data_IF_639452551635
#
_entry.id   IF_639452551635
#
_cell.length_a   1.000
_cell.length_b   1.000
_cell.length_c   1.000
_cell.angle_alpha   90.00
_cell.angle_beta   90.00
_cell.angle_gamma   90.00
#
_symmetry.space_group_name_H-M   'P 1'
#
loop_
_entity.id
_entity.type
_entity.pdbx_description
1 polymer ?
#
# COMPACT_ATOMS: atom_id res chain seq x y z
N UNK A 1 12.94 -2.84 -7.57
CA UNK A 1 13.48 -3.03 -5.65
C UNK A 1 11.94 -3.45 -5.54
N UNK A 2 12.05 -5.05 -5.19
CA UNK A 2 11.01 -5.73 -4.87
C UNK A 2 10.30 -4.88 -3.54
N UNK A 3 8.95 -4.89 -2.58
CA UNK A 3 8.80 -3.84 -1.76
C UNK A 3 9.31 -4.71 -0.70
N UNK A 4 9.76 -3.77 0.87
CA UNK A 4 10.21 -4.55 1.74
C UNK A 4 9.30 -4.94 2.60
N UNK A 5 7.73 -4.31 2.41
CA UNK A 5 6.76 -4.42 3.23
C UNK A 5 5.33 -4.50 2.33
N UNK A 6 4.55 -5.49 2.34
CA UNK A 6 3.47 -5.23 1.44
C UNK A 6 2.39 -5.98 2.51
N UNK A 7 1.34 -5.00 3.02
CA UNK A 7 0.46 -5.00 4.32
C UNK A 7 -1.00 -4.72 2.85
N UNK A 8 -2.32 -5.60 3.55
CA UNK A 8 -3.32 -6.24 2.26
C UNK A 8 -4.37 -6.67 3.32
N UNK A 9 -5.54 -6.57 2.70
CA UNK A 9 -6.70 -6.87 3.60
C UNK A 9 -7.57 -7.76 2.27
N UNK A 10 -6.78 -8.10 0.90
CA UNK A 10 -7.92 -8.54 0.25
C UNK A 10 -8.76 -8.14 -0.78
N UNK A 11 -8.71 -6.61 -1.07
CA UNK A 11 -9.51 -5.71 -1.29
C UNK A 11 -8.50 -4.85 -1.75
N UNK A 12 -8.06 -3.52 -0.69
CA UNK A 12 -6.69 -3.06 -0.53
C UNK A 12 -5.05 -3.91 -0.45
N UNK A 13 -4.23 -3.19 -1.29
CA UNK A 13 -2.97 -4.18 -0.43
C UNK A 13 -2.15 -2.50 -1.57
N UNK A 14 -1.24 -2.78 -0.02
CA UNK A 14 -0.18 -1.37 -0.08
C UNK A 14 1.52 -2.00 0.02
N UNK A 15 1.92 -1.30 -0.63
CA UNK A 15 3.65 -1.80 -0.98
C UNK A 15 4.14 -0.87 -0.81
N UNK A 16 5.84 -1.06 0.39
CA UNK A 16 6.34 -0.02 1.07
C UNK A 16 7.55 -0.23 0.42
N UNK A 17 8.67 0.79 -0.25
CA UNK A 17 9.74 0.65 -0.06
C UNK A 17 10.68 0.03 1.04
N UNK A 18 12.01 0.17 1.09
CA UNK A 18 12.24 -0.18 1.88
C UNK A 18 13.08 1.47 3.10
N UNK A 19 12.34 2.64 2.72
CA UNK A 19 12.45 4.10 3.24
C UNK A 19 11.07 3.95 4.20
N UNK A 20 9.73 2.94 4.33
CA UNK A 20 8.88 3.29 4.34
C UNK A 20 8.00 4.08 3.55
N UNK A 21 8.13 4.53 1.90
CA UNK A 21 7.64 5.50 0.96
C UNK A 21 6.75 4.62 0.66
N UNK A 22 4.77 4.70 0.61
CA UNK A 22 4.15 4.00 -0.55
C UNK A 22 5.04 4.41 -2.00
N UNK A 23 5.07 2.93 -2.50
CA UNK A 23 5.35 3.22 -4.11
C UNK A 23 4.08 2.00 -5.18
N UNK A 24 3.37 1.33 -3.75
CA UNK A 24 2.11 0.74 -4.68
C UNK A 24 0.74 0.58 -3.69
N UNK A 25 -0.51 0.82 -4.34
CA UNK A 25 -1.34 1.13 -3.41
C UNK A 25 -2.35 0.32 -4.66
N UNK A 26 -3.07 -0.92 -4.63
CA UNK A 26 -4.25 -1.45 -5.15
C UNK A 26 -5.59 -1.56 -4.24
N UNK A 27 -6.42 -0.97 -5.07
CA UNK A 27 -7.81 -1.12 -5.00
C UNK A 27 -8.82 -0.45 -6.06
N UNK A 28 -10.35 -1.04 -5.94
CA UNK A 28 -11.13 -2.00 -5.00
C UNK A 28 -10.48 -3.70 -5.09
N UNK A 29 -9.64 -3.90 -6.02
CA UNK A 29 -9.15 -5.53 -6.46
C UNK A 29 -7.41 -5.63 -6.27
N UNK A 30 -6.89 -6.63 -5.67
CA UNK A 30 -5.65 -7.09 -5.25
C UNK A 30 -4.92 -6.83 -6.77
N UNK A 31 -3.78 -6.09 -6.56
CA UNK A 31 -2.94 -5.75 -7.85
C UNK A 31 -3.23 -5.45 -9.60
N UNK A 32 -4.65 -4.90 -9.37
CA UNK A 32 -5.48 -4.19 -10.71
C UNK A 32 -4.77 -3.04 -11.23
N UNK A 33 -5.53 -1.91 -10.53
CA UNK A 33 -5.51 -1.00 -10.39
C UNK A 33 -3.96 0.14 -9.94
N UNK A 34 -2.97 0.27 -9.70
CA UNK A 34 -2.02 0.66 -8.92
C UNK A 34 -2.37 2.46 -8.95
N UNK A 35 -3.29 2.97 -7.63
CA UNK A 35 -2.98 4.51 -7.73
C UNK A 35 -1.82 4.88 -6.97
N UNK A 36 -0.96 5.03 -7.51
CA UNK A 36 0.77 5.30 -7.08
C UNK A 36 1.18 5.43 -8.16
N UNK A 37 1.85 4.41 -8.39
CA UNK A 37 2.73 3.63 -9.74
C UNK A 37 2.58 3.31 -10.51
N UNK A 38 3.27 2.98 -12.04
CA UNK A 38 2.64 2.24 -13.04
C UNK A 38 3.81 2.66 -14.04
N UNK A 39 3.24 2.40 -15.53
CA UNK A 39 3.56 2.49 -16.72
C UNK A 39 4.04 3.94 -16.99
N UNK A 40 3.27 5.07 -16.27
CA UNK A 40 3.14 6.56 -16.64
C UNK A 40 4.26 7.02 -15.51
N UNK A 41 4.81 6.43 -14.65
CA UNK A 41 6.12 6.78 -13.61
C UNK A 41 6.32 6.44 -12.62
N UNK A 42 6.67 6.12 -11.93
CA UNK A 42 7.44 5.70 -10.19
C UNK A 42 7.23 7.23 -9.00
N UNK A 43 6.46 6.70 -8.82
CA UNK A 43 6.31 8.16 -7.65
C UNK A 43 5.52 7.20 -6.40
N UNK A 44 5.67 8.15 -5.26
CA UNK A 44 6.41 8.22 -4.09
C UNK A 44 5.45 8.81 -3.23
N UNK A 45 5.07 8.33 -2.24
CA UNK A 45 4.75 9.10 -0.96
C UNK A 45 5.88 9.41 0.23
N UNK A 46 6.00 10.53 -0.02
CA UNK A 46 6.71 10.93 0.82
C UNK A 46 7.04 11.04 2.26
N UNK A 47 8.27 10.98 2.99
CA UNK A 47 8.13 11.00 4.75
C UNK A 47 8.84 12.15 4.70
N UNK A 48 9.19 13.28 5.60
CA UNK A 48 9.92 14.34 5.62
C UNK A 48 9.91 14.71 6.97
N UNK A 49 10.99 15.50 7.37
CA UNK A 49 11.03 16.26 8.84
C UNK A 49 11.66 17.74 8.46
N UNK A 50 10.95 18.85 8.93
CA UNK A 50 11.40 20.06 9.15
C UNK A 50 12.19 20.12 10.29
N UNK A 51 13.06 20.73 10.80
CA UNK A 51 13.60 20.91 12.12
C UNK A 51 14.60 21.68 12.42
N UNK A 52 15.30 22.93 13.12
CA UNK A 52 15.72 23.43 13.40
C UNK A 52 16.23 24.84 11.78
N UNK A 53 15.06 25.04 10.83
CA UNK A 53 14.98 25.87 9.86
C UNK A 53 15.62 24.89 8.84
N UNK A 54 15.45 23.63 8.46
CA UNK A 54 15.82 22.29 7.52
C UNK A 54 14.64 21.29 7.31
N UNK A 55 14.76 21.09 6.09
CA UNK A 55 14.00 19.87 5.63
C UNK A 55 14.84 18.87 5.70
N UNK A 56 14.46 17.79 5.67
CA UNK A 56 14.87 16.61 5.47
C UNK A 56 13.92 15.28 5.09
N UNK A 57 14.13 14.81 4.06
CA UNK A 57 12.80 13.78 3.53
C UNK A 57 14.29 12.08 3.81
N UNK A 58 13.05 11.23 4.13
CA UNK A 58 13.40 10.09 4.27
C UNK A 58 14.26 9.72 2.74
N UNK A 59 14.33 9.85 1.64
CA UNK A 59 15.22 9.55 0.79
C UNK A 59 16.53 10.48 0.99
N UNK A 60 17.01 11.59 1.09
CA UNK A 60 18.06 12.37 1.46
C UNK A 60 19.12 11.36 2.07
N UNK A 61 20.27 11.72 1.47
CA UNK A 61 21.48 11.32 2.04
C UNK A 61 21.56 11.60 4.24
N UNK A 62 21.87 10.86 4.91
CA UNK A 62 21.95 10.74 6.63
C UNK A 62 21.23 9.99 7.23
N UNK A 63 20.19 9.52 6.65
CA UNK A 63 18.56 8.47 7.23
C UNK A 63 19.98 7.04 7.20
N UNK A 64 20.07 6.49 8.09
CA UNK A 64 19.82 5.09 8.77
C UNK A 64 18.86 4.42 8.47
N UNK A 65 18.03 3.66 7.60
CA UNK A 65 16.78 2.84 7.78
C UNK A 65 17.01 1.29 7.70
N UNK A 66 16.17 0.93 8.90
CA UNK A 66 15.34 -0.23 9.02
C UNK A 66 13.94 -0.55 8.48
N UNK A 67 13.73 -1.30 8.07
CA UNK A 67 12.25 -1.52 7.93
C UNK A 67 11.99 -3.54 7.41
N UNK A 68 10.61 -4.06 7.57
CA UNK A 68 10.68 -5.19 7.88
C UNK A 68 8.84 -5.44 7.79
N UNK A 69 8.54 -6.36 8.18
CA UNK A 69 7.38 -6.96 8.64
C UNK A 69 7.51 -8.14 9.67
N UNK A 70 6.78 -7.77 11.23
CA UNK A 70 6.60 -8.51 12.28
C UNK A 70 6.87 -9.42 12.34
N UNK A 71 7.50 -10.13 13.38
CA UNK A 71 7.61 -11.86 12.85
C UNK A 71 5.89 -12.68 13.05
N UNK A 72 4.94 -12.23 13.55
CA UNK A 72 3.66 -12.69 14.01
C UNK A 72 2.14 -11.62 13.27
N UNK A 73 2.96 -10.82 12.58
CA UNK A 73 1.65 -9.84 12.31
C UNK A 73 1.88 -9.64 10.11
N UNK A 74 1.24 -8.79 10.09
CA UNK A 74 0.60 -8.42 8.95
C UNK A 74 0.76 -6.73 9.05
N UNK A 75 1.61 -6.26 9.78
CA UNK A 75 2.19 -4.93 10.21
C UNK A 75 2.92 -4.63 10.02
N UNK A 76 3.50 -3.71 9.08
CA UNK A 76 5.41 -2.93 8.66
C UNK A 76 5.38 -2.39 9.71
N UNK A 77 6.50 -2.65 10.26
CA UNK A 77 7.69 -1.63 10.94
C UNK A 77 8.99 -0.89 10.06
N UNK A 78 8.96 0.62 10.53
CA UNK A 78 9.68 0.97 9.39
C UNK A 78 10.82 1.50 11.14
N UNK A 79 11.99 1.82 10.84
CA UNK A 79 12.90 2.76 11.71
C UNK A 79 13.64 3.68 11.18
N UNK A 80 13.95 5.09 11.02
CA UNK A 80 14.62 5.76 10.69
C UNK A 80 15.45 6.53 11.53
N UNK A 81 16.62 6.59 11.42
CA UNK A 81 17.46 7.51 12.11
C UNK A 81 18.66 8.41 11.51
N UNK A 82 18.53 9.78 12.00
CA UNK A 82 19.08 10.81 11.37
C UNK A 82 20.27 11.84 12.27
N UNK A 83 21.39 10.99 12.69
CA UNK A 83 22.39 11.52 14.04
C UNK A 83 22.86 12.95 13.90
N UNK A 84 22.62 14.13 12.60
CA UNK A 84 23.11 15.06 12.49
C UNK A 84 21.60 16.27 13.01
N UNK A 85 20.85 15.45 12.50
CA UNK A 85 19.23 16.44 12.64
C UNK A 85 19.11 15.83 14.46
N UNK A 86 19.98 14.74 14.65
CA UNK A 86 19.25 14.13 16.33
C UNK A 86 17.82 13.61 16.51
N UNK A 87 17.18 12.67 15.16
CA UNK A 87 15.64 13.08 14.80
C UNK A 87 15.67 11.22 14.55
N UNK A 88 14.42 10.19 14.96
CA UNK A 88 14.37 9.34 14.63
C UNK A 88 13.26 9.11 14.26
N UNK A 89 12.08 8.43 13.58
CA UNK A 89 11.30 7.84 13.11
C UNK A 89 11.07 6.42 12.84
N UNK A 90 10.01 5.71 14.09
CA UNK A 90 9.66 4.50 13.92
C UNK A 90 8.22 4.80 13.35
N UNK A 91 8.06 3.71 12.46
CA UNK A 91 6.40 3.75 12.49
C UNK A 91 5.63 2.10 12.38
N UNK A 92 4.25 2.23 12.51
CA UNK A 92 3.61 0.56 12.34
C UNK A 92 2.91 1.19 11.30
N UNK A 93 2.56 0.14 10.47
CA UNK A 93 1.95 0.51 8.92
C UNK A 93 0.91 -0.64 8.74
N UNK A 94 -0.16 -0.51 8.53
CA UNK A 94 -1.31 -1.48 8.41
C UNK A 94 -2.35 -1.51 7.58
N UNK A 95 -2.75 -2.34 6.90
CA UNK A 95 -4.15 -2.19 6.22
C UNK A 95 -4.76 -3.00 7.20
N UNK A 96 -6.46 -2.08 7.46
CA UNK A 96 -7.11 -2.79 8.56
C UNK A 96 -8.02 -3.81 7.84
N UNK A 97 -7.83 -5.29 9.06
CA UNK A 97 -8.32 -6.21 8.41
C UNK A 97 -9.93 -6.60 8.22
N UNK A 98 -10.84 -5.05 7.90
CA UNK A 98 -12.35 -5.30 7.70
C UNK A 98 -12.80 -4.26 6.81
N UNK A 99 -11.72 -3.00 6.70
CA UNK A 99 -11.93 -1.52 6.24
C UNK A 99 -11.17 -1.43 5.19
N UNK A 100 -11.25 -0.53 4.34
CA UNK A 100 -10.54 -0.13 3.20
C UNK A 100 -9.31 0.64 3.50
N UNK A 101 -8.79 0.66 4.36
CA UNK A 101 -8.05 2.08 5.08
C UNK A 101 -6.86 1.79 5.31
N UNK A 102 -5.29 2.11 5.17
CA UNK A 102 -4.41 2.07 5.50
C UNK A 102 -3.78 2.79 6.36
N UNK A 103 -3.28 2.81 7.63
CA UNK A 103 -3.32 3.12 8.70
C UNK A 103 -1.40 3.27 8.81
N UNK A 104 -0.84 4.22 9.68
CA UNK A 104 0.27 4.73 9.42
C UNK A 104 0.25 5.51 11.28
N UNK A 105 1.14 4.75 12.35
CA UNK A 105 1.64 5.08 13.20
C UNK A 105 2.87 5.58 13.33
N UNK A 106 3.48 6.93 12.94
CA UNK A 106 4.59 7.52 13.31
C UNK A 106 5.04 8.22 14.60
N UNK A 107 5.45 7.20 15.28
CA UNK A 107 6.95 7.98 16.53
C UNK A 107 8.14 8.36 16.30
N UNK A 108 7.89 10.38 16.73
CA UNK A 108 9.05 11.23 16.07
C UNK A 108 9.78 11.10 17.13
N UNK A 109 11.33 11.00 17.66
CA UNK A 109 12.15 11.50 18.35
C UNK A 109 13.01 11.87 18.61
N UNK A 110 12.85 12.98 19.55
CA UNK A 110 13.86 13.86 19.40
C UNK A 110 15.40 13.71 20.64
N UNK A 111 16.51 13.24 20.18
CA UNK A 111 17.38 12.66 20.09
C UNK A 111 18.21 13.98 21.32
N UNK A 112 18.34 15.17 20.87
CA UNK A 112 18.84 16.59 21.70
C UNK A 112 18.13 16.91 23.04
N UNK A 113 18.75 17.66 23.88
CA UNK A 113 18.58 18.11 25.26
C UNK A 113 17.42 19.08 25.25
N UNK A 114 17.40 20.21 24.42
CA UNK A 114 16.06 21.05 23.96
C UNK A 114 14.84 20.44 23.20
N UNK A 115 14.19 21.53 23.94
CA UNK A 115 12.97 20.60 23.38
C UNK A 115 12.90 21.88 21.94
N UNK A 116 12.24 21.10 21.21
CA UNK A 116 12.57 21.06 19.69
C UNK A 116 10.69 21.34 19.24
N UNK A 117 10.86 22.06 18.12
CA UNK A 117 9.72 22.61 17.28
C UNK A 117 10.12 21.72 15.61
N UNK A 118 8.82 20.54 15.57
CA UNK A 118 8.93 19.54 14.39
C UNK A 118 7.92 19.65 14.00
N UNK A 119 8.36 19.35 12.34
CA UNK A 119 7.11 19.49 11.45
C UNK A 119 7.23 18.13 10.65
N UNK A 120 6.40 17.25 10.73
CA UNK A 120 5.95 15.90 10.10
C UNK A 120 5.66 16.19 8.44
N UNK A 121 5.92 15.87 7.45
CA UNK A 121 5.35 16.23 6.01
C UNK A 121 5.26 14.80 5.41
N UNK A 122 4.24 15.11 5.33
CA UNK A 122 3.48 13.70 4.31
C UNK A 122 3.16 13.67 3.37
N UNK A 123 3.88 13.64 2.41
CA UNK A 123 3.35 14.24 0.92
C UNK A 123 2.86 12.65 -0.07
N UNK A 124 1.83 12.78 -0.53
CA UNK A 124 1.11 12.04 -1.73
C UNK A 124 0.78 12.09 -3.03
N UNK A 125 1.40 11.47 -3.64
CA UNK A 125 1.64 11.37 -5.04
C UNK A 125 0.27 10.68 -5.40
N UNK A 126 -0.40 10.51 -6.41
CA UNK A 126 -1.34 9.59 -6.85
C UNK A 126 -1.47 9.69 -8.28
N UNK A 127 -1.99 8.38 -9.19
CA UNK A 127 -1.83 8.27 -10.42
C UNK A 127 -2.87 7.22 -10.24
N UNK A 128 -4.31 7.99 -10.37
CA UNK A 128 -5.57 6.72 -10.26
C UNK A 128 -5.64 5.94 -11.51
N UNK A 129 -5.88 4.97 -11.65
CA UNK A 129 -5.63 3.95 -12.64
C UNK A 129 -4.72 4.31 -13.60
N UNK A 130 -3.68 4.76 -13.08
CA UNK A 130 -2.31 4.66 -13.50
C UNK A 130 -1.94 4.97 -14.59
N UNK A 131 -2.77 6.39 -14.54
CA UNK A 131 -3.13 7.70 -15.73
C UNK A 131 -3.29 8.96 -15.54
N UNK A 132 -2.33 9.72 -16.10
CA UNK A 132 -1.84 10.72 -15.63
C UNK A 132 -2.98 12.12 -15.87
N UNK A 133 -4.12 12.12 -15.95
CA UNK A 133 -5.29 13.03 -16.30
C UNK A 133 -6.45 12.32 -15.39
N UNK A 134 -7.22 13.43 -15.37
CA UNK A 134 -8.48 13.48 -14.85
C UNK A 134 -8.48 13.39 -13.34
N UNK A 135 -7.52 13.42 -12.87
CA UNK A 135 -7.53 13.20 -11.25
C UNK A 135 -7.57 14.56 -10.36
N UNK A 136 -8.16 14.81 -9.62
CA UNK A 136 -8.56 16.07 -8.88
C UNK A 136 -8.68 15.46 -6.99
N UNK A 137 -8.07 16.72 -6.86
CA UNK A 137 -7.43 16.59 -5.74
C UNK A 137 -8.16 17.69 -4.75
N UNK A 138 -8.41 17.44 -3.64
CA UNK A 138 -9.27 18.96 -2.35
C UNK A 138 -9.17 18.85 -1.56
N UNK A 139 -9.09 20.29 -1.06
CA UNK A 139 -9.34 19.86 0.94
C UNK A 139 -10.90 20.02 0.79
N UNK A 140 -11.56 19.27 2.12
CA UNK A 140 -12.90 19.20 2.39
C UNK A 140 -12.90 19.74 4.28
N UNK A 141 -13.45 20.64 4.07
CA UNK A 141 -13.33 21.29 5.28
C UNK A 141 -14.70 20.97 6.29
N UNK A 142 -15.36 19.95 5.78
CA UNK A 142 -16.41 19.61 6.74
C UNK A 142 -15.93 18.05 7.50
N UNK A 143 -14.97 17.61 6.97
CA UNK A 143 -14.11 16.47 7.69
C UNK A 143 -12.34 16.62 7.73
N UNK A 144 -11.94 17.61 7.55
CA UNK A 144 -10.63 18.16 8.03
C UNK A 144 -9.76 17.11 6.97
N UNK A 145 -10.18 17.30 6.00
CA UNK A 145 -9.34 15.99 4.98
C UNK A 145 -8.88 16.29 3.14
N UNK A 146 -7.74 15.69 2.93
CA UNK A 146 -7.78 16.17 1.54
C UNK A 146 -8.37 14.78 0.65
N UNK A 147 -8.96 14.59 -0.31
CA UNK A 147 -9.72 13.83 -0.62
C UNK A 147 -8.78 14.21 -2.73
N UNK A 148 -8.72 13.18 -2.69
CA UNK A 148 -8.39 12.60 -4.02
C UNK A 148 -9.46 11.53 -5.28
N UNK A 149 -9.39 11.87 -6.05
CA UNK A 149 -10.65 11.16 -6.92
C UNK A 149 -10.64 10.84 -8.20
N UNK A 150 -11.38 9.73 -8.98
CA UNK A 150 -11.32 9.89 -9.95
C UNK A 150 -11.97 8.49 -10.90
N UNK A 151 -13.39 8.74 -11.47
CA UNK A 151 -14.05 7.95 -11.93
C UNK A 151 -14.59 7.05 -10.69
N UNK A 152 -14.45 5.90 -10.34
CA UNK A 152 -15.32 5.37 -9.35
C UNK A 152 -14.20 5.03 -7.92
N UNK A 153 -12.95 5.70 -7.79
CA UNK A 153 -11.92 5.60 -6.80
C UNK A 153 -11.90 7.30 -6.02
N UNK A 154 -12.19 7.04 -4.98
CA UNK A 154 -11.81 8.43 -3.92
C UNK A 154 -10.99 7.63 -3.03
N UNK A 155 -9.94 8.58 -3.03
CA UNK A 155 -8.60 8.33 -1.54
C UNK A 155 -9.12 9.86 -0.95
N UNK A 156 -9.19 9.33 0.42
CA UNK A 156 -9.37 10.06 1.51
C UNK A 156 -7.84 10.29 2.10
N UNK A 157 -7.56 11.08 2.70
CA UNK A 157 -6.07 11.30 3.20
C UNK A 157 -6.20 12.46 4.33
N UNK A 158 -5.84 11.49 5.72
CA UNK A 158 -5.97 12.59 7.02
C UNK A 158 -5.05 12.18 8.01
N UNK A 159 -5.06 12.99 9.27
CA UNK A 159 -3.74 12.69 10.02
C UNK A 159 -4.23 13.57 11.06
N UNK A 160 -3.72 12.97 12.30
CA UNK A 160 -3.85 14.02 13.52
C UNK A 160 -2.63 13.34 14.73
N UNK A 161 -2.02 14.17 15.13
CA UNK A 161 -1.09 14.38 15.81
C UNK A 161 -1.62 15.14 17.54
N UNK A 162 -1.20 14.37 18.44
CA UNK A 162 -1.83 14.92 19.78
C UNK A 162 -3.18 15.31 19.96
N UNK A 163 -4.32 14.52 19.22
CA UNK A 163 -5.93 14.68 18.86
C UNK A 163 -6.19 15.90 18.05
N UNK A 164 -5.52 16.55 17.37
CA UNK A 164 -5.36 17.37 16.88
C UNK A 164 -5.03 17.62 15.31
N UNK A 165 -5.96 17.37 14.29
CA UNK A 165 -6.27 17.52 12.78
C UNK A 165 -5.09 18.14 12.31
N UNK A 166 -4.31 17.74 11.08
CA UNK A 166 -3.23 18.51 10.00
C UNK A 166 -3.52 19.43 10.36
N UNK A 167 -2.41 20.65 10.43
CA UNK A 167 -2.61 21.85 10.56
C UNK A 167 -2.22 22.86 8.98
N UNK A 168 -1.39 22.04 8.21
CA UNK A 168 -1.22 22.99 6.84
C UNK A 168 -1.08 21.67 5.44
N UNK A 169 -1.56 22.32 4.67
CA UNK A 169 -1.35 21.08 3.33
C UNK A 169 -1.15 22.49 1.86
N UNK A 170 -0.83 21.35 1.22
CA UNK A 170 -0.50 21.86 -0.38
C UNK A 170 -1.73 21.25 -1.17
N UNK A 171 -2.31 21.33 -2.51
CA UNK A 171 -2.51 20.57 -3.43
C UNK A 171 -2.02 21.00 -4.98
N UNK A 172 -1.48 20.20 -5.63
CA UNK A 172 -0.94 21.08 -6.80
C UNK A 172 -0.71 19.70 -8.09
N UNK A 173 -0.11 20.46 -9.20
CA UNK A 173 0.33 19.51 -10.05
C UNK A 173 1.57 19.44 -9.94
N UNK A 174 1.97 17.96 -9.93
CA UNK A 174 3.02 17.06 -10.30
C UNK A 174 3.38 16.69 -11.92
N UNK A 175 4.59 16.21 -11.95
CA UNK A 175 4.96 16.16 -13.08
C UNK A 175 4.15 16.65 -14.50
N UNK A 176 3.75 17.78 -14.24
CA UNK A 176 3.54 18.36 -15.37
C UNK A 176 3.68 19.86 -15.45
N UNK A 177 4.01 20.64 -16.82
CA UNK A 177 4.17 21.93 -16.74
C UNK A 177 4.92 22.51 -16.02
N UNK A 178 6.22 21.93 -15.83
CA UNK A 178 7.40 22.34 -15.03
C UNK A 178 7.40 21.90 -13.69
N UNK A 179 6.08 21.34 -12.90
CA UNK A 179 5.95 21.46 -11.24
C UNK A 179 6.62 20.39 -11.18
N UNK A 180 7.51 19.76 -10.25
CA UNK A 180 8.00 18.64 -9.96
C UNK A 180 7.07 17.71 -9.14
N UNK A 181 6.68 18.78 -8.16
CA UNK A 181 5.18 18.16 -7.15
C UNK A 181 5.09 18.85 -5.92
N UNK A 182 4.21 18.90 -5.15
CA UNK A 182 4.15 19.79 -3.54
C UNK A 182 4.83 19.73 -2.68
N UNK A 183 5.71 18.42 -2.72
CA UNK A 183 6.65 18.30 -1.80
C UNK A 183 7.60 19.21 -2.03
N UNK A 184 8.08 20.29 -2.91
CA UNK A 184 8.81 20.95 -2.76
C UNK A 184 8.53 22.39 -1.88
N UNK A 185 7.21 22.98 -2.04
CA UNK A 185 7.05 23.61 -1.18
C UNK A 185 6.89 23.64 0.59
N UNK A 186 7.17 22.24 1.04
CA UNK A 186 7.92 22.43 2.36
C UNK A 186 9.38 22.46 2.76
N UNK A 187 10.01 22.64 1.44
CA UNK A 187 11.32 23.54 1.67
C UNK A 187 11.55 24.74 2.76
N UNK A 188 10.90 25.77 2.83
CA UNK A 188 10.99 26.44 3.75
C UNK A 188 10.37 26.39 5.41
N UNK A 189 9.50 24.91 5.16
CA UNK A 189 8.56 24.75 6.51
C UNK A 189 7.57 25.45 6.55
N UNK A 190 6.76 26.06 5.68
CA UNK A 190 5.16 26.45 5.15
C UNK A 190 5.12 26.08 4.03
N UNK A 191 3.69 25.47 4.02
CA UNK A 191 2.96 25.03 2.86
C UNK A 191 1.70 26.38 2.65
N UNK A 192 1.99 26.57 0.79
CA UNK A 192 0.47 27.67 0.31
C UNK A 192 -0.71 27.36 0.74
N UNK A 193 -1.01 26.50 0.88
CA UNK A 193 -2.63 26.35 1.64
C UNK A 193 -3.41 26.46 0.10
N UNK A 194 -3.09 25.82 -1.33
CA UNK A 194 -3.92 25.53 -2.36
C UNK A 194 -4.71 24.83 -2.06
N UNK A 195 -5.96 24.98 -2.00
CA UNK A 195 -7.42 23.75 -1.68
C UNK A 195 -7.62 23.11 -2.44
N UNK A 196 -7.41 23.51 -3.97
CA UNK A 196 -8.08 22.25 -4.86
C UNK A 196 -7.08 22.36 -6.12
N UNK A 197 -6.88 21.20 -6.91
CA UNK A 197 -6.19 21.36 -8.23
C UNK A 197 -6.96 19.70 -8.99
N UNK A 198 -6.68 19.72 -10.26
CA UNK A 198 -7.31 18.88 -11.08
C UNK A 198 -5.93 18.26 -11.88
N UNK A 199 -5.60 17.05 -12.67
CA UNK A 199 -4.81 16.94 -13.59
C UNK A 199 -3.91 16.02 -13.40
N UNK A 200 -2.89 16.16 -13.04
CA UNK A 200 -1.99 15.40 -12.28
C UNK A 200 -1.54 15.78 -11.51
N UNK A 201 -2.49 15.45 -10.48
CA UNK A 201 -2.17 16.24 -8.67
C UNK A 201 -1.72 14.98 -8.06
N UNK A 202 -1.23 16.09 -6.59
CA UNK A 202 -0.22 15.52 -5.61
C UNK A 202 -0.81 16.54 -4.63
N UNK A 203 -0.28 15.69 -3.28
CA UNK A 203 -0.51 16.52 -1.86
C UNK A 203 0.56 16.39 -0.90
N UNK A 204 0.53 17.45 -0.29
CA UNK A 204 1.32 17.30 1.24
C UNK A 204 0.40 17.84 1.93
N UNK A 205 0.46 17.54 3.50
CA UNK A 205 0.13 17.44 4.40
C UNK A 205 1.29 17.85 5.46
N UNK A 206 1.06 18.89 6.73
CA UNK A 206 1.95 19.02 8.37
C UNK A 206 1.08 18.75 9.34
N UNK A 207 2.09 18.12 9.69
CA UNK A 207 2.01 18.07 11.36
C UNK A 207 2.71 18.49 12.27
N UNK A 208 2.71 19.85 12.92
CA UNK A 208 3.91 20.62 13.77
C UNK A 208 3.41 20.03 14.97
N UNK A 209 3.87 19.61 16.22
CA UNK A 209 4.72 19.63 17.20
C UNK A 209 5.93 20.09 17.88
N UNK A 210 6.04 20.54 19.61
CA UNK A 210 6.73 20.67 20.26
C UNK A 210 6.98 18.99 21.05
N UNK A 211 8.30 18.86 20.55
CA UNK A 211 9.08 17.58 20.94
C UNK A 211 10.01 18.12 22.91
N UNK A 212 9.49 17.59 23.55
CA UNK A 212 10.65 18.14 24.91
C UNK A 212 12.26 16.87 24.41
N UNK A 213 13.32 17.51 25.17
CA UNK A 213 14.31 17.12 24.89
C UNK A 213 14.42 15.40 25.17
N UNK A 214 14.98 14.31 24.42
CA UNK A 214 15.26 12.83 24.73
C UNK A 214 13.09 12.43 24.89
N UNK A 215 12.51 13.65 24.47
CA UNK A 215 10.96 12.77 24.57
C UNK A 215 10.61 12.28 23.10
N UNK A 216 9.28 11.59 22.99
CA UNK A 216 8.64 11.78 21.65
C UNK A 216 7.80 11.56 21.17
N UNK A 217 6.95 12.49 19.99
CA UNK A 217 5.68 12.42 19.89
C UNK A 217 5.18 11.62 18.74
N UNK A 218 3.75 10.90 19.19
CA UNK A 218 2.71 10.23 18.38
C UNK A 218 2.05 11.02 17.38
N UNK A 219 2.05 10.47 16.37
CA UNK A 219 1.36 10.63 15.11
C UNK A 219 0.55 10.02 14.11
N UNK A 220 -0.76 9.93 13.66
CA UNK A 220 -1.61 9.11 13.05
C UNK A 220 -1.92 9.23 11.87
N UNK A 221 -1.61 8.82 10.62
CA UNK A 221 -2.27 8.95 9.33
C UNK A 221 -2.28 7.91 8.43
N UNK A 222 -3.45 8.23 7.98
CA UNK A 222 -4.47 7.12 7.24
C UNK A 222 -4.65 7.73 5.48
N UNK A 223 -5.20 6.68 5.10
CA UNK A 223 -5.64 6.62 3.41
C UNK A 223 -6.52 5.91 3.41
N UNK A 224 -8.25 6.66 3.21
CA UNK A 224 -9.11 5.91 3.14
C UNK A 224 -9.24 5.39 1.49
N UNK A 225 -9.82 3.98 1.36
CA UNK A 225 -10.06 4.28 -0.20
C UNK A 225 -11.52 3.54 -0.38
N UNK A 226 -12.25 4.06 -1.30
CA UNK A 226 -13.54 3.77 -1.41
C UNK A 226 -14.23 4.22 -2.66
N UNK A 227 -15.58 3.62 -2.90
CA UNK A 227 -16.00 4.37 -4.27
C UNK A 227 -17.05 5.73 -4.73
N UNK A 228 -17.09 6.37 -3.74
CA UNK A 228 -17.47 7.58 -3.55
C UNK A 228 -16.87 8.14 -2.49
N UNK A 229 -17.21 9.57 -2.27
CA UNK A 229 -17.01 10.54 -1.40
C UNK A 229 -17.17 10.72 0.10
N UNK A 230 -19.18 10.31 -0.10
CA UNK A 230 -20.01 9.75 1.14
C UNK A 230 -19.03 8.90 2.14
N UNK A 231 -18.99 7.58 1.01
CA UNK A 231 -18.48 6.48 2.10
C UNK A 231 -16.88 6.55 2.24
N UNK A 232 -16.42 7.38 1.37
CA UNK A 232 -14.92 8.15 1.95
C UNK A 232 -15.03 8.52 3.49
N UNK A 233 -16.18 9.67 3.60
CA UNK A 233 -16.51 10.20 4.80
C UNK A 233 -16.90 9.07 5.69
N UNK A 234 -17.64 8.54 5.68
CA UNK A 234 -17.98 7.14 6.37
C UNK A 234 -16.78 6.36 7.31
N UNK A 235 -15.76 5.74 6.37
CA UNK A 235 -14.89 4.93 6.91
C UNK A 235 -13.75 6.12 7.72
N UNK A 236 -13.71 7.44 7.14
CA UNK A 236 -12.52 8.58 7.71
C UNK A 236 -13.38 8.52 8.83
N UNK A 237 -14.64 8.89 9.02
CA UNK A 237 -15.24 9.15 10.89
C UNK A 237 -15.43 7.49 11.27
N UNK A 238 -15.15 6.47 10.75
CA UNK A 238 -14.84 5.27 11.49
C UNK A 238 -13.62 5.33 12.03
N UNK A 239 -12.69 5.58 11.76
CA UNK A 239 -11.20 5.85 12.30
C UNK A 239 -11.26 7.01 13.17
N UNK A 240 -11.69 7.91 12.95
CA UNK A 240 -12.02 8.78 13.69
C UNK A 240 -12.48 8.38 15.51
N UNK A 241 -13.49 7.82 15.10
CA UNK A 241 -14.59 6.89 16.28
C UNK A 241 -13.80 6.02 17.22
N UNK A 242 -13.15 4.91 16.24
CA UNK A 242 -12.61 4.07 16.96
C UNK A 242 -10.72 4.18 17.24
N UNK A 243 -10.12 5.13 16.63
CA UNK A 243 -8.88 5.59 17.05
C UNK A 243 -8.28 4.85 16.28
N UNK A 244 -7.17 5.16 15.54
CA UNK A 244 -6.31 4.58 14.70
C UNK A 244 -5.25 3.71 15.17
N UNK A 245 -5.08 3.75 16.68
CA UNK A 245 -3.94 2.92 16.87
C UNK A 245 -4.76 2.02 17.59
N UNK A 246 -5.98 1.55 18.15
CA UNK A 246 -6.69 0.80 18.00
C UNK A 246 -7.48 -0.14 17.13
N UNK A 247 -7.40 0.44 15.75
CA UNK A 247 -7.59 0.03 14.34
C UNK A 247 -6.15 -0.79 13.71
N UNK A 248 -5.17 -0.43 14.28
CA UNK A 248 -3.64 -1.00 14.52
C UNK A 248 -3.87 -2.28 14.97
N UNK A 249 -4.03 -1.92 15.91
CA UNK A 249 -3.77 -3.34 17.48
C UNK A 249 -4.88 -4.68 17.23
N UNK A 250 -5.91 -4.08 16.17
CA UNK A 250 -7.45 -4.86 16.20
C UNK A 250 -6.33 -5.70 14.56
N UNK A 251 -5.66 -4.80 13.84
CA UNK A 251 -5.65 -5.53 12.73
C UNK A 251 -4.17 -6.19 13.30
N UNK A 252 -3.36 -6.20 14.38
CA UNK A 252 -2.23 -7.05 14.60
C UNK A 252 -2.97 -8.73 15.35
N UNK A 253 -3.95 -7.99 16.31
CA UNK A 253 -5.01 -9.20 16.99
C UNK A 253 -5.32 -10.25 15.99
N UNK A 254 -5.81 -9.96 15.01
CA UNK A 254 -6.19 -10.94 13.51
C UNK A 254 -5.56 -11.43 13.25
N UNK A 255 -3.93 -10.29 12.73
CA UNK A 255 -3.17 -11.68 11.79
C UNK A 255 -2.50 -12.42 12.86
N UNK A 256 -2.37 -12.40 14.12
CA UNK A 256 -1.98 -13.14 15.10
C UNK A 256 -2.90 -14.06 15.23
N UNK A 257 -4.49 -14.20 15.17
CA UNK A 257 -5.05 -15.03 15.59
C UNK A 257 -5.54 -15.72 13.92
N UNK A 258 -4.75 -15.05 12.72
CA UNK A 258 -5.20 -16.21 11.74
C UNK A 258 -3.88 -16.76 11.08
N UNK A 259 -2.94 -16.66 11.89
CA UNK A 259 -1.57 -17.55 11.84
C UNK A 259 -1.82 -18.53 13.15
N UNK A 260 -2.41 -18.53 13.82
CA UNK A 260 -2.78 -19.58 15.05
C UNK A 260 -3.53 -20.64 14.67
N UNK A 261 -4.53 -20.31 13.38
CA UNK A 261 -5.30 -21.21 12.88
C UNK A 261 -4.21 -22.57 12.03
N UNK A 262 -3.51 -22.38 11.68
CA UNK A 262 -1.93 -23.05 10.98
C UNK A 262 -1.39 -23.62 12.49
N UNK A 263 -1.49 -25.16 12.35
CA UNK A 263 -1.04 -26.06 13.50
C UNK A 263 0.40 -26.90 13.12
N UNK A 264 0.72 -26.55 11.72
CA UNK A 264 2.33 -27.31 11.77
C UNK A 264 3.41 -27.34 12.86
N UNK A 265 3.71 -28.35 13.59
CA UNK A 265 4.47 -28.13 14.37
C UNK A 265 6.22 -27.59 13.84
N UNK A 266 6.48 -26.03 14.02
CA UNK A 266 7.43 -25.70 13.80
C UNK A 266 9.01 -26.12 14.97
N UNK A 267 8.61 -26.37 15.68
CA UNK A 267 9.69 -26.44 16.66
C UNK A 267 11.20 -26.80 16.54
N UNK A 268 11.15 -27.87 15.51
CA UNK A 268 12.20 -28.41 14.93
C UNK A 268 13.21 -27.26 14.22
N UNK A 269 12.61 -26.45 13.76
CA UNK A 269 12.95 -25.09 12.64
C UNK A 269 13.71 -24.65 13.39
N UNK A 270 15.09 -23.86 12.60
CA UNK A 270 15.84 -22.46 13.47
C UNK A 270 14.33 -21.59 13.40
N UNK A 271 14.45 -20.50 14.68
CA UNK A 271 14.00 -19.30 14.17
C UNK A 271 13.22 -18.13 13.43
N UNK A 272 14.79 -18.10 12.49
CA UNK A 272 14.14 -17.13 11.30
C UNK A 272 13.90 -18.05 10.61
N UNK A 273 13.88 -19.73 10.02
CA UNK A 273 12.68 -20.02 9.11
C UNK A 273 11.23 -20.26 9.77
N UNK A 274 11.26 -20.72 10.99
CA UNK A 274 10.16 -20.12 11.44
C UNK A 274 9.31 -18.80 11.27
N UNK A 275 10.17 -17.96 11.29
CA UNK A 275 9.79 -16.42 10.77
C UNK A 275 9.42 -16.43 9.38
N UNK A 276 10.20 -16.87 8.75
CA UNK A 276 9.98 -17.16 6.96
C UNK A 276 8.97 -17.46 6.63
N UNK A 277 8.65 -18.46 7.43
CA UNK A 277 7.16 -19.33 7.19
C UNK A 277 6.12 -18.45 7.06
N UNK A 278 5.70 -18.11 8.65
CA UNK A 278 4.70 -17.36 8.82
C UNK A 278 4.82 -15.54 8.22
N UNK A 279 5.59 -15.22 8.02
CA UNK A 279 5.93 -14.49 6.96
C UNK A 279 5.41 -14.78 5.03
N UNK A 280 5.98 -16.03 4.46
CA UNK A 280 5.28 -16.37 3.65
C UNK A 280 3.57 -16.85 3.46
N UNK A 281 2.86 -17.28 4.29
CA UNK A 281 1.91 -17.43 4.62
C UNK A 281 1.26 -16.05 4.35
N UNK A 282 1.62 -15.13 4.97
CA UNK A 282 0.94 -13.19 5.11
C UNK A 282 1.22 -12.87 3.82
N UNK A 283 2.50 -12.87 3.10
CA UNK A 283 2.73 -12.53 1.78
C UNK A 283 1.66 -12.99 0.73
N UNK A 284 1.38 -14.49 1.23
CA UNK A 284 0.64 -15.35 0.05
C UNK A 284 -0.78 -14.55 0.22
N UNK A 285 -1.38 -14.29 1.49
CA UNK A 285 -2.77 -13.92 1.77
C UNK A 285 -3.00 -12.55 1.58
N UNK A 286 -2.18 -11.77 1.61
CA UNK A 286 -2.21 -10.45 0.84
C UNK A 286 -2.62 -10.21 -0.34
N UNK A 287 -1.30 -11.06 -0.93
CA UNK A 287 -1.47 -11.39 -2.51
C UNK A 287 -2.81 -12.17 -3.25
N UNK A 288 -3.83 -12.38 -2.35
CA UNK A 288 -4.99 -13.28 -2.63
C UNK A 288 -5.97 -11.97 -2.04
N UNK A 289 -7.41 -11.91 -3.34
CA UNK A 289 -8.40 -10.79 -3.74
C UNK A 289 -9.24 -11.68 -3.14
N UNK A 290 -10.30 -11.16 -2.04
CA UNK A 290 -11.60 -11.83 -1.41
C UNK A 290 -12.39 -12.40 -2.46
N UNK A 291 -12.30 -12.16 -3.54
CA UNK A 291 -12.59 -12.67 -4.63
C UNK A 291 -12.54 -13.68 -5.43
N UNK A 292 -11.30 -14.72 -4.97
CA UNK A 292 -10.36 -15.91 -4.90
C UNK A 292 -9.56 -15.60 -6.30
N UNK A 293 -9.13 -14.62 -6.95
CA UNK A 293 -7.78 -14.44 -7.31
C UNK A 293 -6.83 -13.92 -6.84
N UNK A 294 -5.85 -14.65 -6.66
CA UNK A 294 -4.45 -15.00 -6.27
C UNK A 294 -3.20 -14.33 -7.64
N UNK A 295 -2.64 -13.37 -7.31
CA UNK A 295 -1.71 -12.80 -7.77
C UNK A 295 -0.18 -13.73 -7.76
N UNK A 296 0.20 -13.07 -9.22
CA UNK A 296 1.74 -13.81 -8.81
C UNK A 296 2.87 -12.88 -8.17
N UNK A 297 3.22 -11.61 -8.65
CA UNK A 297 3.43 -10.22 -7.26
C UNK A 297 2.99 -8.83 -7.71
N UNK A 298 2.46 -8.16 -6.38
CA UNK A 298 2.26 -7.02 -6.57
C UNK A 298 3.37 -5.85 -6.95
N UNK A 299 4.35 -6.45 -7.19
CA UNK A 299 5.70 -5.72 -7.75
C UNK A 299 5.33 -4.42 -8.98
N UNK A 300 5.71 -3.15 -8.92
CA UNK A 300 5.29 -2.41 -9.76
C UNK A 300 7.03 -1.98 -11.00
N UNK A 301 7.68 -2.35 -9.69
CA UNK A 301 9.59 -1.70 -10.52
C UNK A 301 9.44 -2.58 -12.06
N UNK A 302 8.96 -4.07 -12.39
CA UNK A 302 9.25 -4.47 -12.99
C UNK A 302 8.33 -3.47 -14.37
N UNK A 303 7.29 -2.56 -14.58
CA UNK A 303 6.32 -2.06 -15.11
C UNK A 303 7.33 -0.77 -15.74
N UNK A 304 8.23 -0.77 -14.68
CA UNK A 304 8.98 1.18 -15.31
C UNK A 304 10.34 0.02 -16.47
N UNK A 305 10.59 -1.17 -16.55
CA UNK A 305 11.34 -1.67 -17.78
C UNK A 305 10.62 -2.70 -18.60
N UNK A 306 9.22 -3.24 -18.31
CA UNK A 306 8.78 -3.73 -18.93
C UNK A 306 7.59 -3.32 -19.38
N UNK A 307 6.70 -4.36 -20.49
CA UNK A 307 5.67 -3.91 -21.31
C UNK A 307 4.32 -3.87 -20.11
N UNK A 308 4.79 -4.87 -19.44
CA UNK A 308 3.50 -5.43 -18.47
C UNK A 308 3.78 -5.93 -16.98
N UNK A 309 3.19 -6.15 -16.26
CA UNK A 309 3.07 -6.42 -14.76
C UNK A 309 3.11 -8.15 -14.42
N UNK A 310 3.17 -8.12 -13.48
CA UNK A 310 3.37 -9.74 -12.54
C UNK A 310 2.07 -9.77 -11.99
N UNK A 311 0.85 -8.47 -11.44
CA UNK A 311 -0.26 -8.28 -11.41
C UNK A 311 -0.89 -8.91 -11.91
N UNK A 312 -0.93 -10.44 -12.24
CA UNK A 312 -2.08 -11.07 -12.65
C UNK A 312 -2.05 -12.37 -12.27
N UNK A 313 -3.31 -13.38 -12.48
CA UNK A 313 -4.13 -14.96 -11.52
C UNK A 313 -3.39 -15.32 -12.84
N UNK A 314 -2.31 -15.80 -12.55
CA UNK A 314 -1.51 -17.10 -13.55
C UNK A 314 -2.18 -18.41 -12.70
N UNK A 315 -3.00 -19.16 -13.77
CA UNK A 315 -3.59 -20.42 -13.26
C UNK A 315 -2.76 -21.00 -12.58
N UNK A 316 -1.31 -21.33 -12.80
CA UNK A 316 0.03 -22.37 -12.57
C UNK A 316 -0.14 -21.88 -11.11
N UNK A 317 0.74 -20.39 -11.21
CA UNK A 317 0.63 -19.90 -9.70
C UNK A 317 0.17 -19.51 -8.74
N UNK A 318 -0.95 -19.26 -9.00
CA UNK A 318 -1.65 -19.35 -8.18
C UNK A 318 -2.23 -20.55 -7.50
N UNK A 319 -2.62 -21.75 -8.24
CA UNK A 319 -2.99 -23.28 -7.85
C UNK A 319 -1.62 -23.90 -6.97
N UNK A 320 -0.93 -23.52 -7.11
CA UNK A 320 0.72 -23.68 -6.09
C UNK A 320 0.18 -23.18 -4.80
N UNK A 321 0.04 -21.79 -4.45
CA UNK A 321 -0.76 -21.23 -3.62
C UNK A 321 -1.83 -21.49 -2.70
N UNK A 322 -3.00 -21.70 -4.05
CA UNK A 322 -3.92 -22.17 -3.48
C UNK A 322 -4.05 -23.63 -3.13
N UNK A 323 -2.86 -24.59 -2.88
CA UNK A 323 -2.83 -25.43 -2.56
C UNK A 323 -1.80 -25.70 -1.41
N UNK A 324 -1.02 -24.75 -1.08
CA UNK A 324 -0.25 -24.02 -0.13
C UNK A 324 -1.51 -23.80 0.95
N UNK A 325 -2.34 -22.96 0.97
CA UNK A 325 -3.76 -22.77 2.20
C UNK A 325 -4.10 -23.89 1.90
N UNK A 326 -4.45 -24.80 1.29
CA UNK A 326 -5.28 -25.96 1.51
C UNK A 326 -4.31 -27.00 2.99
N UNK A 327 -2.99 -27.31 2.63
CA UNK A 327 -2.00 -27.65 3.42
C UNK A 327 -2.21 -27.02 4.47
N UNK A 328 -2.25 -25.55 5.07
CA UNK A 328 -1.91 -25.18 6.01
C UNK A 328 -3.30 -24.70 6.47
N UNK A 329 -4.49 -25.15 6.32
CA UNK A 329 -5.71 -25.52 6.64
C UNK A 329 -6.73 -23.98 6.61
N UNK A 330 -6.16 -23.19 5.35
CA UNK A 330 -6.96 -22.06 4.91
C UNK A 330 -7.84 -22.40 3.71
N UNK A 331 -8.60 -23.68 3.96
CA UNK A 331 -9.35 -23.93 2.98
C UNK A 331 -10.64 -22.92 2.66
N UNK A 332 -10.69 -22.04 3.21
CA UNK A 332 -11.74 -21.27 2.78
C UNK A 332 -11.60 -20.09 1.24
N UNK A 333 -9.91 -19.92 1.66
CA UNK A 333 -9.32 -19.16 0.82
C UNK A 333 -8.68 -20.15 -0.92
N UNK A 334 -8.86 -21.44 -0.23
CA UNK A 334 -8.55 -22.13 -1.72
C UNK A 334 -9.91 -22.53 -2.63
N UNK A 335 -10.85 -22.64 -1.65
CA UNK A 335 -12.21 -22.73 -2.47
C UNK A 335 -12.51 -21.68 -3.06
N UNK A 336 -12.37 -20.51 -2.71
CA UNK A 336 -12.75 -19.35 -3.35
C UNK A 336 -11.90 -19.17 -4.57
N UNK A 337 -10.72 -19.45 -4.52
CA UNK A 337 -9.83 -19.48 -6.40
C UNK A 337 -10.11 -20.60 -6.69
N UNK A 338 -11.09 -21.90 -6.47
CA UNK A 338 -11.44 -22.48 -7.40
C UNK A 338 -13.07 -21.94 -8.30
N UNK A 339 -13.48 -21.80 -7.27
CA UNK A 339 -14.67 -20.99 -7.51
C UNK A 339 -14.45 -19.98 -8.81
N UNK A 340 -13.75 -19.00 -8.31
CA UNK A 340 -13.04 -18.39 -9.52
C UNK A 340 -12.58 -18.69 -10.41
N UNK A 341 -11.87 -19.76 -10.54
CA UNK A 341 -11.21 -20.09 -11.54
C UNK A 341 -11.95 -21.16 -12.45
N UNK A 342 -13.41 -21.74 -11.67
CA UNK A 342 -14.47 -22.38 -12.34
C UNK A 342 -15.33 -21.65 -12.94
N UNK A 343 -15.40 -20.16 -12.94
CA UNK A 343 -16.05 -18.76 -13.93
C UNK A 343 -15.23 -18.47 -14.81
N UNK A 344 -13.88 -19.26 -15.40
CA UNK A 344 -13.05 -18.42 -15.69
C UNK A 344 -13.02 -19.32 -16.84
N UNK A 345 -13.81 -20.83 -17.29
CA UNK A 345 -13.10 -21.74 -18.00
C UNK A 345 -13.88 -21.30 -19.16
N UNK A 346 -13.39 -21.51 -20.85
CA UNK A 346 -13.29 -21.49 -21.89
C UNK A 346 -14.94 -22.83 -22.05
N UNK A 347 -15.94 -22.23 -22.78
CA UNK A 347 -17.02 -23.28 -23.01
C UNK A 347 -16.47 -24.55 -23.37
N UNK A 348 -14.55 -24.39 -24.20
CA UNK A 348 -14.43 -26.05 -25.04
C UNK A 348 -13.68 -26.36 -23.78
N UNK A 349 -13.54 -25.64 -23.00
CA UNK A 349 -12.91 -26.83 -21.51
C UNK A 349 -11.34 -26.35 -20.88
N UNK A 350 -10.50 -25.01 -21.62
CA UNK A 350 -9.55 -25.00 -20.89
C UNK A 350 -9.13 -23.76 -20.57
N UNK A 351 -8.00 -22.99 -19.73
CA UNK A 351 -8.13 -21.87 -19.27
C UNK A 351 -7.15 -21.05 -20.07
N UNK A 352 -7.60 -19.96 -20.67
CA UNK A 352 -6.72 -18.74 -21.12
C UNK A 352 -5.47 -18.54 -19.79
N UNK A 353 -4.02 -18.09 -21.15
CA UNK A 353 -3.01 -17.56 -19.80
C UNK A 353 -2.96 -16.79 -18.86
N UNK A 354 -3.98 -16.04 -18.56
CA UNK A 354 -3.74 -15.26 -17.14
C UNK A 354 -4.87 -14.73 -17.49
N UNK A 355 -5.11 -13.98 -15.86
CA UNK A 355 -6.74 -13.05 -15.58
C UNK A 355 -6.17 -11.89 -14.56
N UNK A 356 -7.07 -11.10 -14.81
CA UNK A 356 -6.96 -10.03 -13.59
C UNK A 356 -8.23 -10.72 -12.68
N UNK A 357 -7.65 -9.76 -11.52
CA UNK A 357 -8.69 -10.21 -10.29
C UNK A 357 -9.69 -10.24 -9.98
N UNK A 358 -10.51 -8.96 -10.96
CA UNK A 358 -12.43 -9.20 -11.52
C UNK A 358 -12.54 -10.28 -12.45
N UNK A 359 -11.46 -11.01 -12.77
CA UNK A 359 -12.31 -12.33 -13.69
C UNK A 359 -11.96 -11.89 -15.10
N UNK A 360 -11.34 -10.65 -15.53
CA UNK A 360 -11.20 -10.49 -16.90
C UNK A 360 -10.22 -10.72 -17.50
N UNK A 361 -10.05 -10.99 -18.65
CA UNK A 361 -8.49 -11.30 -19.36
C UNK A 361 -7.62 -10.53 -19.50
N UNK A 362 -6.70 -11.01 -18.83
CA UNK A 362 -5.05 -10.42 -18.85
C UNK A 362 -4.73 -10.43 -20.05
N UNK A 363 -3.48 -9.27 -20.25
CA UNK A 363 -2.28 -9.42 -21.27
C UNK A 363 -2.07 -10.89 -21.68
N UNK A 364 -1.57 -11.29 -23.38
CA UNK A 364 -1.23 -12.47 -23.33
C UNK A 364 -0.14 -12.14 -24.73
N UNK A 365 1.09 -13.05 -24.40
CA UNK A 365 2.01 -13.40 -25.44
C UNK A 365 1.30 -14.39 -26.42
N UNK A 366 0.49 -15.33 -26.18
CA UNK A 366 0.61 -16.74 -26.90
C UNK A 366 -0.87 -16.04 -27.77
N UNK A 367 -0.11 -16.75 -29.41
CA UNK A 367 -0.57 -16.65 -30.75
C UNK A 367 -1.95 -17.49 -30.75
N UNK A 368 -2.55 -16.95 -31.44
CA UNK A 368 -3.91 -17.99 -31.85
C UNK A 368 -3.15 -18.63 -33.22
N UNK A 369 -2.15 -18.00 -33.84
CA UNK A 369 -1.69 -19.10 -35.11
C UNK A 369 0.14 -19.38 -35.02
N UNK A 370 1.04 -20.27 -35.12
CA UNK A 370 1.60 -20.88 -35.23
C UNK A 370 2.40 -21.37 -36.52
N UNK A 371 3.30 -20.69 -37.28
CA UNK A 371 3.46 -21.21 -38.46
C UNK A 371 2.48 -21.60 -39.67
N UNK A 372 1.59 -20.77 -39.62
CA UNK A 372 0.25 -20.48 -40.32
C UNK A 372 -1.00 -21.60 -39.68
N UNK A 373 -0.72 -22.18 -38.64
CA UNK A 373 -1.54 -23.37 -38.44
C UNK A 373 -2.38 -22.62 -37.02
N UNK A 374 -3.73 -22.52 -37.08
CA UNK A 374 -4.55 -22.58 -35.98
C UNK A 374 -4.25 -23.02 -34.96
N UNK A 375 -3.89 -22.84 -33.34
CA UNK A 375 -3.81 -23.06 -32.56
C UNK A 375 -4.33 -22.17 -31.23
N UNK A 376 -4.68 -23.44 -29.96
CA UNK A 376 -5.04 -22.72 -28.80
C UNK A 376 -3.85 -21.69 -27.86
N UNK A 377 -4.22 -20.54 -27.79
CA UNK A 377 -3.17 -19.51 -26.93
C UNK A 377 -3.08 -20.22 -25.89
N UNK A 378 -2.93 -21.42 -25.25
CA UNK A 378 -3.12 -21.59 -23.74
C UNK A 378 -1.62 -22.45 -23.57
N UNK A 379 -1.51 -22.63 -22.44
CA UNK A 379 -0.41 -23.01 -22.03
C UNK A 379 -1.25 -24.07 -21.36
N UNK A 380 -0.96 -25.24 -20.92
CA UNK A 380 -1.73 -26.73 -20.79
C UNK A 380 -1.26 -27.35 -19.48
N UNK A 381 -0.38 -26.85 -18.64
CA UNK A 381 -0.44 -27.38 -17.38
C UNK A 381 -1.19 -26.11 -16.17
N UNK A 382 -1.70 -24.74 -17.11
CA UNK A 382 -2.43 -23.92 -16.52
C UNK A 382 -4.14 -24.83 -16.16
N UNK A 383 -4.07 -25.50 -17.34
CA UNK A 383 -5.81 -25.92 -17.26
C UNK A 383 -5.16 -27.17 -16.60
N UNK A 384 -4.16 -28.25 -16.33
CA UNK A 384 -4.19 -29.24 -15.72
C UNK A 384 -3.79 -29.29 -14.23
N UNK A 385 -3.39 -27.66 -13.74
CA UNK A 385 -3.03 -27.62 -11.98
C UNK A 385 -4.13 -26.81 -11.44
N UNK A 386 -5.26 -26.49 -12.11
CA UNK A 386 -6.45 -26.29 -11.66
C UNK A 386 -7.23 -27.41 -11.35
#
# INVERSE_FOLDING_TARGET
>A
MARSVTVGNGKLLVGLDVKGQVRDLYFPYVGEANHVSGASGNYVHRIGVFVDGRISWLDDDGWKITSGLDEGTCVGSMFAENLELGISIGSRDAVHNEHDVFLRHFTVHNHRSETREVKLFLAQQFRIFESRRGDTGFYDPRVNAIIHYKGDTTLLVNAVSNGQPFQSYNIGLFGIEGKEGTYLDANDGVLEQNPIEHGSVDSVIELSFSIPGHASNDTYYWVVCASSVPEAHTLDELVLKEGPDRLIASTEAYWHAWLEKEQTDLSELPKDLQTLYKRSLMVMRVHTDNRGGIIASSDTDMLHHGRDTYSYVWPRDAAIIANTFDKTGYRDVSVRFFEFMAGQLDPSGYLMHKFRTDGVLGSSWHPWIINGEAKLPIQEDETATV
#
